data_IF_379419677396
#
_entry.id   IF_379419677396
#
_cell.length_a   1.000
_cell.length_b   1.000
_cell.length_c   1.000
_cell.angle_alpha   90.00
_cell.angle_beta   90.00
_cell.angle_gamma   90.00
#
_symmetry.space_group_name_H-M   'P 1'
#
loop_
_entity.id
_entity.type
_entity.pdbx_description
1 polymer ?
#
# COMPACT_ATOMS: atom_id res chain seq x y z
N UNK A 1 8.26 29.69 33.70
CA UNK A 1 9.11 29.59 32.75
C UNK A 1 9.97 28.24 32.11
N UNK A 2 9.73 27.06 32.90
CA UNK A 2 10.75 26.26 32.90
C UNK A 2 9.96 25.19 31.99
N UNK A 3 8.81 25.28 32.09
CA UNK A 3 7.64 24.45 31.37
C UNK A 3 7.45 24.30 30.04
N UNK A 4 8.12 25.94 29.54
CA UNK A 4 8.27 26.14 27.95
C UNK A 4 9.15 25.91 27.02
N UNK A 5 9.95 26.15 27.99
CA UNK A 5 11.42 25.64 26.73
C UNK A 5 11.48 23.70 26.72
N UNK A 6 11.21 22.89 27.45
CA UNK A 6 10.96 21.46 27.15
C UNK A 6 9.71 21.43 26.22
N UNK A 7 8.90 21.71 25.62
CA UNK A 7 7.72 21.39 24.35
C UNK A 7 8.75 22.37 22.91
N UNK A 8 9.52 23.40 23.43
CA UNK A 8 9.71 23.68 21.76
C UNK A 8 11.41 22.00 21.78
N UNK A 9 11.90 22.11 22.70
CA UNK A 9 12.91 20.64 22.20
C UNK A 9 12.56 19.43 21.81
N UNK A 10 10.97 18.81 22.24
CA UNK A 10 10.70 17.74 21.93
C UNK A 10 9.99 17.98 20.38
N UNK A 11 9.73 19.30 19.73
CA UNK A 11 9.01 19.39 18.23
C UNK A 11 10.39 19.47 17.42
N UNK A 12 11.32 19.69 17.83
CA UNK A 12 12.56 20.16 17.21
C UNK A 12 13.53 18.58 16.81
N UNK A 13 13.14 17.82 17.63
CA UNK A 13 13.74 15.99 17.87
C UNK A 13 12.91 15.43 16.78
N UNK A 14 11.11 15.40 16.51
CA UNK A 14 10.46 14.41 15.19
C UNK A 14 10.35 15.39 13.92
N UNK A 15 11.12 16.83 13.85
CA UNK A 15 11.24 17.43 12.70
C UNK A 15 12.41 16.40 11.37
N UNK A 16 13.06 16.02 11.87
CA UNK A 16 14.50 15.42 11.14
C UNK A 16 14.02 14.29 9.98
N UNK A 17 12.96 13.25 10.94
CA UNK A 17 12.33 12.54 10.32
C UNK A 17 11.17 12.48 9.29
N UNK A 18 10.26 13.10 9.66
CA UNK A 18 9.06 13.54 8.81
C UNK A 18 9.91 14.73 7.96
N UNK A 19 11.40 15.15 7.71
CA UNK A 19 11.18 16.28 6.63
C UNK A 19 12.37 15.60 5.80
N UNK A 20 12.92 14.32 6.12
CA UNK A 20 14.06 12.98 5.33
C UNK A 20 12.67 12.58 4.70
N UNK A 21 11.58 12.21 4.85
CA UNK A 21 10.64 11.53 4.18
C UNK A 21 9.78 12.41 3.26
N UNK A 22 9.23 13.64 3.31
CA UNK A 22 8.61 14.29 2.74
C UNK A 22 9.81 14.40 1.50
N UNK A 23 11.05 14.30 1.40
CA UNK A 23 12.09 14.67 0.47
C UNK A 23 12.41 13.82 0.09
N UNK A 24 12.56 12.55 0.25
CA UNK A 24 12.15 11.20 -0.32
C UNK A 24 10.89 10.82 -1.10
N UNK A 25 9.63 11.58 -0.45
CA UNK A 25 8.56 11.29 -1.67
C UNK A 25 8.80 12.40 -3.05
N UNK A 26 9.12 13.65 -2.75
CA UNK A 26 9.45 14.65 -3.85
C UNK A 26 10.43 14.00 -4.71
N UNK A 27 11.30 12.81 -4.10
CA UNK A 27 12.36 12.72 -5.05
C UNK A 27 11.84 11.46 -5.54
N UNK A 28 10.86 10.58 -5.31
CA UNK A 28 10.57 9.47 -6.03
C UNK A 28 9.51 10.01 -7.14
N UNK A 29 8.37 11.11 -6.59
CA UNK A 29 7.98 11.56 -7.39
C UNK A 29 8.66 11.73 -8.81
N UNK A 30 9.84 12.95 -8.72
CA UNK A 30 10.49 13.38 -9.77
C UNK A 30 11.04 12.12 -10.62
N UNK A 31 11.56 11.06 -10.06
CA UNK A 31 12.22 10.14 -10.83
C UNK A 31 11.21 9.04 -11.40
N UNK A 32 9.67 8.61 -10.84
CA UNK A 32 8.94 8.39 -11.32
C UNK A 32 7.99 8.98 -12.55
N UNK A 33 7.93 10.19 -12.06
CA UNK A 33 7.00 11.55 -12.65
C UNK A 33 5.70 11.34 -12.81
N UNK A 34 5.53 10.96 -11.22
CA UNK A 34 4.13 11.25 -10.31
C UNK A 34 3.84 12.56 -10.07
N UNK A 35 3.28 13.52 -11.25
CA UNK A 35 2.88 14.52 -10.87
C UNK A 35 1.84 14.78 -10.48
N UNK A 36 0.87 13.77 -10.78
CA UNK A 36 -0.75 14.06 -11.37
C UNK A 36 -1.25 12.47 -11.19
N UNK A 37 -2.74 12.47 -10.75
CA UNK A 37 -3.24 11.23 -10.46
C UNK A 37 -3.64 10.17 -11.39
N UNK A 38 -3.25 10.89 -12.83
CA UNK A 38 -3.19 9.91 -14.01
C UNK A 38 -1.82 9.26 -14.43
N UNK A 39 -1.05 9.94 -13.89
CA UNK A 39 0.44 9.08 -14.11
C UNK A 39 0.61 7.93 -12.87
N UNK A 40 -0.71 7.53 -12.20
CA UNK A 40 -0.35 6.37 -11.47
C UNK A 40 -1.89 5.22 -11.78
N UNK A 41 -3.06 6.30 -11.90
CA UNK A 41 -4.72 5.43 -12.19
C UNK A 41 -4.78 5.46 -13.65
N UNK A 42 -3.84 5.68 -14.98
CA UNK A 42 -3.77 5.19 -15.92
C UNK A 42 -3.84 4.01 -16.49
N UNK A 43 -4.88 3.69 -17.13
CA UNK A 43 -4.83 2.08 -17.67
C UNK A 43 -4.50 1.49 -16.48
N UNK A 44 -4.60 1.34 -14.86
CA UNK A 44 -4.76 0.40 -13.84
C UNK A 44 -5.25 -0.84 -13.89
N UNK A 45 -6.95 -0.49 -14.52
CA UNK A 45 -7.88 -1.53 -14.49
C UNK A 45 -7.37 -3.10 -14.73
N UNK A 46 -8.06 -3.75 -14.13
CA UNK A 46 -7.25 -5.17 -14.14
C UNK A 46 -6.78 -5.99 -13.05
N UNK A 47 -6.48 -7.25 -13.30
CA UNK A 47 -5.83 -7.88 -12.36
C UNK A 47 -4.38 -7.91 -12.17
N UNK A 48 -3.99 -7.63 -10.78
CA UNK A 48 -2.55 -7.75 -10.52
C UNK A 48 -2.41 -8.59 -9.37
N UNK A 49 -0.95 -9.21 -9.79
CA UNK A 49 -0.86 -10.06 -8.60
C UNK A 49 0.07 -9.68 -8.11
N UNK A 50 0.73 -10.51 -6.67
CA UNK A 50 1.12 -9.76 -5.72
C UNK A 50 2.62 -10.24 -5.73
N UNK A 51 3.61 -9.69 -6.29
CA UNK A 51 5.30 -9.96 -6.49
C UNK A 51 5.63 -10.23 -4.89
N UNK A 52 5.23 -9.29 -3.96
CA UNK A 52 5.53 -9.40 -2.51
C UNK A 52 6.27 -11.19 -2.20
N UNK A 53 5.60 -12.10 -2.39
CA UNK A 53 5.53 -13.82 -2.75
C UNK A 53 6.54 -13.67 -2.80
N UNK A 54 7.41 -13.29 -3.59
CA UNK A 54 8.79 -13.31 -4.50
C UNK A 54 9.63 -12.71 -3.74
N UNK A 55 9.67 -12.03 -2.91
CA UNK A 55 10.37 -11.02 -2.10
C UNK A 55 10.87 -11.94 -0.54
N UNK A 56 11.78 -13.07 -0.29
CA UNK A 56 12.20 -13.75 0.69
C UNK A 56 11.74 -13.03 1.95
N UNK A 57 11.16 -13.39 2.84
CA UNK A 57 10.30 -12.68 4.14
C UNK A 57 12.22 -11.81 4.96
N UNK A 58 12.85 -12.66 4.35
CA UNK A 58 14.24 -11.94 4.97
C UNK A 58 14.78 -10.57 4.20
N UNK A 59 14.08 -9.92 3.18
CA UNK A 59 14.95 -8.73 2.95
C UNK A 59 15.88 -9.22 2.25
N UNK A 60 15.96 -10.06 1.29
CA UNK A 60 17.37 -10.28 0.39
C UNK A 60 17.03 -10.16 -0.74
N UNK A 61 17.67 -9.44 -1.53
CA UNK A 61 17.45 -9.25 -2.67
C UNK A 61 17.22 -10.26 -3.87
N UNK A 62 15.96 -10.66 -4.24
CA UNK A 62 15.78 -11.63 -5.21
C UNK A 62 16.83 -11.41 -6.48
N UNK A 63 17.02 -12.94 -6.30
CA UNK A 63 18.15 -13.20 -7.27
C UNK A 63 17.65 -13.16 -8.80
N UNK A 64 18.24 -12.39 -9.74
CA UNK A 64 18.01 -11.99 -10.95
C UNK A 64 17.30 -12.83 -11.47
N UNK A 65 16.27 -12.43 -12.29
CA UNK A 65 15.45 -13.58 -12.80
C UNK A 65 14.10 -14.16 -12.51
N UNK A 66 14.01 -13.75 -10.82
CA UNK A 66 13.16 -14.73 -10.39
C UNK A 66 12.17 -14.38 -10.71
N UNK A 67 12.25 -12.66 -10.37
CA UNK A 67 10.70 -11.92 -10.70
C UNK A 67 9.74 -12.50 -12.05
N UNK A 68 10.48 -12.41 -13.40
CA UNK A 68 10.14 -12.84 -14.60
C UNK A 68 10.13 -14.27 -14.66
N UNK A 69 10.97 -14.65 -13.98
CA UNK A 69 10.10 -16.52 -13.79
C UNK A 69 8.95 -16.69 -13.35
N UNK A 70 8.81 -16.07 -11.94
CA UNK A 70 7.85 -15.85 -11.51
C UNK A 70 6.75 -15.17 -12.12
N UNK A 71 6.08 -14.39 -12.96
CA UNK A 71 5.76 -13.33 -13.79
C UNK A 71 5.01 -14.86 -15.11
N UNK A 72 6.12 -15.12 -15.32
CA UNK A 72 6.17 -16.27 -16.62
C UNK A 72 5.51 -17.37 -15.84
N UNK A 73 5.31 -18.22 -14.78
CA UNK A 73 4.75 -19.21 -13.98
C UNK A 73 3.54 -18.73 -13.75
N UNK A 74 3.14 -17.46 -13.14
CA UNK A 74 1.88 -16.84 -12.77
C UNK A 74 0.85 -16.83 -13.98
N UNK A 75 1.71 -16.21 -15.10
CA UNK A 75 0.48 -15.64 -16.02
C UNK A 75 0.41 -16.95 -17.07
N UNK A 76 1.34 -18.15 -17.29
CA UNK A 76 1.36 -19.10 -18.28
C UNK A 76 0.34 -20.72 -17.40
N UNK A 77 0.74 -20.68 -16.10
CA UNK A 77 -0.09 -21.84 -15.69
C UNK A 77 -0.46 -22.12 -14.04
N UNK A 78 0.06 -20.64 -13.11
CA UNK A 78 -0.79 -21.17 -11.75
C UNK A 78 -1.86 -20.45 -11.06
N UNK A 79 -2.75 -20.85 -11.29
CA UNK A 79 -4.33 -19.99 -10.68
C UNK A 79 -3.83 -18.92 -9.36
N UNK A 80 -2.92 -18.45 -9.21
CA UNK A 80 -2.68 -16.94 -8.58
C UNK A 80 -3.71 -16.18 -8.53
N UNK A 81 -4.84 -16.05 -7.91
CA UNK A 81 -5.48 -14.63 -7.84
C UNK A 81 -4.96 -13.32 -7.73
N UNK A 82 -4.74 -12.36 -8.42
CA UNK A 82 -4.53 -11.19 -7.67
C UNK A 82 -5.31 -10.05 -7.46
N UNK A 83 -5.06 -9.19 -7.09
CA UNK A 83 -5.85 -7.87 -6.85
C UNK A 83 -6.85 -7.36 -7.93
N UNK A 84 -7.46 -7.73 -7.73
CA UNK A 84 -8.43 -7.03 -8.76
C UNK A 84 -8.77 -5.20 -8.79
N UNK A 85 -8.17 -4.49 -9.81
CA UNK A 85 -8.62 -3.10 -9.42
C UNK A 85 -9.77 -2.55 -10.49
N UNK A 86 -10.82 -2.06 -10.13
CA UNK A 86 -11.50 -1.38 -10.81
C UNK A 86 -11.18 0.18 -10.59
N UNK A 87 -11.22 0.93 -11.75
CA UNK A 87 -10.97 2.30 -11.85
C UNK A 87 -12.62 2.66 -11.92
N UNK A 88 -12.67 3.84 -11.20
CA UNK A 88 -13.89 4.72 -11.05
C UNK A 88 -13.76 5.96 -11.23
N UNK A 89 -12.87 6.81 -11.64
CA UNK A 89 -12.82 7.97 -12.32
C UNK A 89 -10.92 8.44 -12.08
N UNK A 90 -10.98 9.43 -12.54
CA UNK A 90 -9.15 9.41 -12.91
C UNK A 90 -8.30 10.19 -12.14
N UNK A 91 -8.68 10.19 -10.57
CA UNK A 91 -8.22 10.20 -9.27
C UNK A 91 -8.62 8.91 -8.48
N UNK A 92 -9.61 8.01 -8.78
CA UNK A 92 -9.78 7.20 -8.08
C UNK A 92 -9.85 5.60 -8.05
N UNK A 93 -9.59 4.88 -7.26
CA UNK A 93 -9.99 3.29 -8.09
C UNK A 93 -10.21 2.19 -6.37
N UNK A 94 -11.16 1.17 -6.58
CA UNK A 94 -11.12 0.19 -6.00
C UNK A 94 -9.99 -0.87 -6.29
N UNK A 95 -9.89 -1.67 -5.51
CA UNK A 95 -8.15 -2.68 -5.35
C UNK A 95 -9.41 -3.89 -4.40
N UNK A 96 -9.62 -4.70 -4.81
CA UNK A 96 -10.55 -6.01 -3.97
C UNK A 96 -9.13 -7.47 -3.69
N UNK A 97 -8.32 -7.40 -2.54
CA UNK A 97 -7.64 -8.41 -2.64
C UNK A 97 -7.72 -9.52 -1.88
N UNK A 98 -7.49 -10.40 -2.86
CA UNK A 98 -7.50 -12.37 -2.18
C UNK A 98 -7.38 -12.21 -0.75
N UNK A 99 -7.63 -12.64 0.17
CA UNK A 99 -7.29 -13.13 1.14
C UNK A 99 -7.72 -14.88 1.31
N UNK A 100 -6.94 -14.92 2.43
CA UNK A 100 -7.00 -16.52 2.55
C UNK A 100 -8.45 -17.11 3.25
N UNK A 101 -9.70 -16.54 3.21
CA UNK A 101 -10.81 -16.57 3.55
C UNK A 101 -12.04 -16.21 3.23
N UNK A 102 -11.61 -14.72 2.47
CA UNK A 102 -12.27 -13.31 1.98
C UNK A 102 -11.66 -12.53 1.17
N UNK A 103 -12.67 -11.70 0.63
CA UNK A 103 -12.00 -10.55 0.39
C UNK A 103 -12.12 -9.30 0.69
N UNK A 104 -10.93 -8.30 0.31
CA UNK A 104 -11.69 -7.29 1.54
C UNK A 104 -11.02 -6.46 0.27
N UNK A 105 -12.23 -5.14 -0.22
CA UNK A 105 -12.16 -4.34 -0.92
C UNK A 105 -11.79 -2.51 -0.63
N UNK A 106 -10.32 -2.21 -0.88
CA UNK A 106 -10.42 -0.85 -0.52
C UNK A 106 -10.21 0.14 -1.15
N UNK A 107 -10.52 1.30 -1.18
CA UNK A 107 -10.61 2.23 -2.30
C UNK A 107 -9.81 3.56 -1.96
N UNK A 108 -9.23 3.68 -2.74
CA UNK A 108 -8.00 4.64 -2.66
C UNK A 108 -8.44 6.09 -3.70
N UNK A 109 -8.20 7.28 -3.18
CA UNK A 109 -8.65 8.03 -3.27
C UNK A 109 -7.39 9.53 -3.52
N UNK A 110 -7.04 9.60 -4.63
CA UNK A 110 -5.67 10.42 -5.33
C UNK A 110 -5.83 11.85 -3.86
N UNK A 111 -4.43 12.10 -3.67
CA UNK A 111 -4.30 13.37 -2.89
C UNK A 111 -3.33 14.36 -3.25
N UNK A 112 -2.47 13.66 -4.06
CA UNK A 112 -1.04 14.66 -4.59
C UNK A 112 0.35 13.66 -4.94
N UNK A 113 0.82 13.80 -5.83
CA UNK A 113 2.03 12.96 -6.27
C UNK A 113 1.83 11.29 -6.15
N UNK A 114 2.37 10.84 -5.08
CA UNK A 114 2.22 9.14 -5.15
C UNK A 114 0.92 9.00 -3.68
N UNK A 115 0.73 10.03 -3.39
CA UNK A 115 0.28 9.60 -1.92
C UNK A 115 -1.52 9.71 -2.15
N UNK A 116 -2.36 8.52 -1.76
CA UNK A 116 -3.82 8.14 -2.02
C UNK A 116 -4.15 7.73 -0.24
N UNK A 117 -5.23 8.75 -0.21
CA UNK A 117 -6.14 8.22 1.36
C UNK A 117 -6.91 6.88 0.82
N UNK A 118 -6.45 5.83 1.57
CA UNK A 118 -6.95 4.58 1.85
C UNK A 118 -8.16 4.09 2.62
N UNK A 119 -9.57 3.92 1.96
CA UNK A 119 -11.11 3.48 2.70
C UNK A 119 -11.04 2.56 2.32
N UNK A 120 -11.98 1.86 3.53
CA UNK A 120 -12.12 0.22 3.44
C UNK A 120 -13.72 -0.11 4.44
N UNK A 121 -14.55 -1.17 4.45
CA UNK A 121 -15.37 -1.42 5.39
C UNK A 121 -15.03 -1.81 6.72
N UNK A 122 -14.72 -0.97 7.68
CA UNK A 122 -14.47 -1.69 8.82
C UNK A 122 -14.80 -3.33 9.33
N UNK A 123 -15.82 -3.16 9.33
CA UNK A 123 -16.88 -4.66 9.71
C UNK A 123 -15.64 -5.70 8.71
N UNK A 124 -15.86 -5.66 7.69
CA UNK A 124 -15.05 -6.57 6.34
C UNK A 124 -13.90 -6.81 7.23
N UNK A 125 -13.00 -5.68 7.08
CA UNK A 125 -11.60 -6.15 8.09
C UNK A 125 -11.63 -6.63 8.88
N UNK A 126 -12.40 -6.47 9.95
CA UNK A 126 -12.66 -7.27 11.41
C UNK A 126 -12.66 -8.29 11.65
N UNK A 127 -13.81 -8.64 10.44
CA UNK A 127 -14.16 -10.17 10.18
C UNK A 127 -12.94 -11.12 9.62
N UNK A 128 -12.14 -10.34 8.98
CA UNK A 128 -11.37 -11.00 7.71
C UNK A 128 -10.18 -11.47 8.98
N UNK A 129 -10.03 -10.38 9.92
CA UNK A 129 -9.48 -10.46 11.05
C UNK A 129 -9.90 -10.93 12.22
N UNK A 130 -10.40 -12.07 12.23
CA UNK A 130 -11.34 -12.50 13.59
C UNK A 130 -11.43 -11.59 14.79
N UNK A 131 -11.69 -10.04 14.34
CA UNK A 131 -11.55 -8.94 15.32
C UNK A 131 -12.70 -8.97 16.13
N UNK A 132 -13.88 -9.10 15.14
CA UNK A 132 -15.02 -9.28 15.40
C UNK A 132 -15.76 -10.86 16.54
N UNK A 133 -14.92 -11.65 16.50
CA UNK A 133 -14.85 -12.37 17.61
C UNK A 133 -14.04 -12.57 19.05
N UNK A 134 -13.76 -11.59 18.69
CA UNK A 134 -12.60 -10.83 20.40
C UNK A 134 -13.70 -9.89 21.04
N UNK A 135 -13.95 -10.43 22.33
CA UNK A 135 -14.82 -9.28 23.01
C UNK A 135 -13.99 -8.79 24.47
N UNK A 136 -14.78 -7.47 24.81
CA UNK A 136 -14.18 -7.22 25.85
C UNK A 136 -13.02 -5.94 25.89
N UNK A 137 -12.09 -5.30 26.01
CA UNK A 137 -11.54 -4.62 26.03
C UNK A 137 -10.09 -4.74 25.28
N UNK A 138 -9.35 -6.21 25.15
CA UNK A 138 -8.87 -6.16 23.89
C UNK A 138 -9.04 -6.23 22.86
N UNK A 139 -10.86 -6.77 22.83
CA UNK A 139 -10.79 -6.62 20.74
C UNK A 139 -11.28 -4.92 20.50
N UNK A 140 -11.87 -4.29 21.40
CA UNK A 140 -11.74 -2.72 21.34
C UNK A 140 -10.25 -2.05 21.06
N UNK A 141 -9.09 -2.53 22.02
CA UNK A 141 -8.09 -1.77 21.42
C UNK A 141 -6.82 -2.43 20.58
N UNK A 142 -7.21 -4.02 19.69
CA UNK A 142 -7.01 -4.53 18.60
C UNK A 142 -8.08 -4.05 17.62
N UNK A 143 -9.24 -3.31 17.37
CA UNK A 143 -9.76 -2.73 16.40
C UNK A 143 -9.06 -1.30 16.35
N UNK A 144 -9.11 -0.88 17.58
CA UNK A 144 -8.56 0.41 17.65
C UNK A 144 -7.52 0.65 16.77
N UNK A 145 -6.12 0.20 17.23
CA UNK A 145 -4.98 0.18 17.04
C UNK A 145 -4.76 -0.54 15.39
N UNK A 146 -5.57 -1.41 14.74
CA UNK A 146 -5.50 -1.53 13.24
C UNK A 146 -6.71 -0.15 12.59
N UNK A 147 -7.11 0.43 12.72
CA UNK A 147 -7.71 1.40 12.37
C UNK A 147 -6.82 2.35 11.88
N UNK A 148 -6.04 3.04 13.67
CA UNK A 148 -5.08 3.75 13.56
C UNK A 148 -3.99 3.46 12.61
N UNK A 149 -3.53 2.64 12.43
CA UNK A 149 -2.11 2.12 11.52
C UNK A 149 -2.68 1.89 10.24
N UNK A 150 -4.07 1.75 9.63
CA UNK A 150 -4.52 1.84 8.18
C UNK A 150 -4.87 3.01 7.88
N UNK A 151 -5.05 4.22 8.93
CA UNK A 151 -5.83 5.66 8.32
C UNK A 151 -4.35 6.04 7.72
N UNK A 152 -3.39 6.04 7.69
CA UNK A 152 -2.28 6.33 7.28
C UNK A 152 -2.27 6.77 5.97
N UNK A 153 -1.68 7.92 5.12
CA UNK A 153 -1.91 8.05 3.67
C UNK A 153 -0.76 6.77 3.32
N UNK A 154 -1.53 6.42 1.99
CA UNK A 154 -0.85 5.03 1.68
C UNK A 154 -0.03 5.85 -0.01
N UNK A 155 1.20 5.41 0.12
CA UNK A 155 1.90 5.82 -1.13
C UNK A 155 1.89 4.76 -2.42
N UNK A 156 1.79 5.24 -3.50
CA UNK A 156 1.34 4.24 -4.90
C UNK A 156 2.16 4.86 -6.10
N UNK A 157 3.54 3.53 -6.31
CA UNK A 157 4.16 3.98 -7.31
C UNK A 157 4.09 3.22 -8.40
N UNK A 158 3.81 3.46 -9.85
CA UNK A 158 3.97 3.32 -11.04
C UNK A 158 5.01 3.16 -11.44
N UNK A 159 6.02 1.94 -11.51
CA UNK A 159 7.49 2.04 -11.64
C UNK A 159 7.55 1.62 -13.49
N UNK A 160 6.85 0.69 -13.79
CA UNK A 160 6.53 0.62 -15.00
C UNK A 160 5.13 0.60 -15.38
N UNK A 161 4.43 0.30 -17.05
CA UNK A 161 3.42 -0.11 -16.92
C UNK A 161 2.58 -1.21 -16.48
N UNK A 162 3.57 -1.97 -16.43
CA UNK A 162 2.82 -3.40 -15.58
C UNK A 162 3.99 -3.43 -14.45
N UNK A 163 4.15 -2.90 -13.58
CA UNK A 163 4.80 -2.93 -12.54
C UNK A 163 4.47 -1.76 -11.24
N UNK A 164 3.71 -1.83 -10.16
CA UNK A 164 3.69 -1.20 -8.95
C UNK A 164 4.16 -1.37 -7.44
N UNK A 165 4.21 -0.60 -7.01
CA UNK A 165 4.56 -0.42 -5.41
C UNK A 165 3.49 0.03 -4.72
N UNK A 166 2.78 -0.25 -3.41
CA UNK A 166 2.15 0.39 -2.93
C UNK A 166 3.32 0.13 -1.41
N UNK A 167 3.56 1.41 -1.01
CA UNK A 167 3.97 1.51 0.32
C UNK A 167 2.98 1.85 1.44
N UNK A 168 3.24 1.06 2.42
CA UNK A 168 2.55 1.64 3.57
C UNK A 168 3.80 2.08 4.81
N UNK A 169 3.09 2.49 6.23
CA UNK A 169 4.16 2.94 7.09
C UNK A 169 4.95 1.60 7.60
N UNK A 170 3.94 0.46 7.21
CA UNK A 170 4.67 -1.01 8.04
C UNK A 170 5.24 -1.95 7.17
N UNK A 171 4.76 -1.67 5.76
CA UNK A 171 5.70 -2.50 4.26
C UNK A 171 5.58 -2.01 3.05
N UNK A 172 6.59 -2.67 2.06
CA UNK A 172 5.85 -1.78 0.51
C UNK A 172 5.57 -3.61 -0.10
N UNK A 173 4.52 -3.36 -0.89
CA UNK A 173 4.02 -4.54 -1.43
C UNK A 173 4.10 -4.13 -2.92
N UNK A 174 4.78 -4.84 -3.90
CA UNK A 174 4.91 -4.53 -5.15
C UNK A 174 4.02 -5.66 -6.05
N UNK A 175 3.62 -5.42 -6.57
CA UNK A 175 2.41 -5.93 -7.81
C UNK A 175 2.93 -5.51 -9.24
N UNK A 176 3.03 -6.95 -10.01
CA UNK A 176 2.88 -6.64 -11.19
C UNK A 176 1.51 -7.08 -12.02
N UNK A 177 1.28 -6.92 -13.32
CA UNK A 177 0.43 -7.47 -14.82
C UNK A 177 0.67 -8.62 -15.33
N UNK A 178 0.59 -9.56 -15.78
CA UNK A 178 0.55 -10.13 -17.19
C UNK A 178 0.68 -9.11 -18.09
N UNK A 179 1.38 -8.92 -19.40
CA UNK A 179 1.62 -8.27 -20.48
C UNK A 179 0.96 -8.96 -21.25
N UNK A 180 -0.17 -7.86 -22.04
CA UNK A 180 -1.16 -8.07 -23.22
C UNK A 180 -0.46 -8.83 -24.16
#
# INVERSE_FOLDING_TARGET
MRLLLALSAALLAAAPATAEVETDFVTANRIFGQVSAPAVTGDIAGEWLPLTTLTNAMGTDPEPGLAESALERFCGNDPMRGAVITAIDEASFAMTEPNSADELTYRFDWIGGAQFHRSFDPEALFRLRRFDTMEGERGMEMRARTLEALSQPTAIYRIAPDLMAIATPQRVEIFGRCPA
#
